data_IF_453783212299
#
_entry.id   IF_453783212299
#
_cell.length_a   1.000
_cell.length_b   1.000
_cell.length_c   1.000
_cell.angle_alpha   90.00
_cell.angle_beta   90.00
_cell.angle_gamma   90.00
#
_symmetry.space_group_name_H-M   'P 1'
#
loop_
_entity.id
_entity.type
_entity.pdbx_description
1 polymer ?
#
# COMPACT_ATOMS: atom_id res chain seq x y z
N UNK A 1 6.82 39.85 6.48
CA UNK A 1 6.18 38.91 5.64
C UNK A 1 6.99 37.75 4.77
N UNK A 2 7.24 36.49 5.77
CA UNK A 2 8.52 35.69 4.91
C UNK A 2 7.83 34.96 4.43
N UNK A 3 7.46 34.46 2.90
CA UNK A 3 7.42 33.84 2.25
C UNK A 3 8.17 32.51 2.14
N UNK A 4 7.50 31.53 2.99
CA UNK A 4 7.93 29.81 2.19
C UNK A 4 8.02 29.74 1.68
N UNK A 5 9.64 29.21 0.93
CA UNK A 5 9.80 28.63 -0.52
C UNK A 5 10.02 27.11 -0.06
N UNK A 6 8.63 26.44 -1.19
CA UNK A 6 8.99 24.49 -0.68
C UNK A 6 10.10 24.51 -1.08
N UNK A 7 10.51 23.23 -0.84
CA UNK A 7 11.42 22.30 -1.24
C UNK A 7 11.17 21.96 -2.37
N UNK A 8 12.20 21.85 -3.32
CA UNK A 8 11.92 21.37 -4.86
C UNK A 8 11.64 19.51 -4.42
N UNK A 9 10.68 19.03 -5.26
CA UNK A 9 9.87 18.07 -5.16
C UNK A 9 8.65 17.79 -4.16
N UNK A 10 8.34 19.29 -4.01
CA UNK A 10 6.97 19.02 -3.04
C UNK A 10 5.81 19.17 -4.12
N UNK A 11 4.92 18.19 -4.17
CA UNK A 11 4.26 18.72 -5.35
C UNK A 11 2.80 19.89 -5.16
N UNK A 12 2.04 20.29 -5.89
CA UNK A 12 1.61 21.77 -5.59
C UNK A 12 0.46 21.72 -4.86
N UNK A 13 0.28 23.23 -3.82
CA UNK A 13 -0.81 22.51 -3.18
C UNK A 13 -2.48 21.79 -3.41
N UNK A 14 -2.79 22.13 -4.77
CA UNK A 14 -3.50 21.66 -5.58
C UNK A 14 -3.75 20.35 -6.31
N UNK A 15 -2.36 19.79 -6.20
CA UNK A 15 -2.38 18.33 -6.67
C UNK A 15 -2.01 17.89 -5.04
N UNK A 16 -2.00 18.27 -3.70
CA UNK A 16 -1.90 17.53 -2.53
C UNK A 16 -3.63 17.73 -2.27
N UNK A 17 -4.31 18.53 -2.44
CA UNK A 17 -5.79 18.54 -2.56
C UNK A 17 -6.55 17.62 -3.40
N UNK A 18 -6.39 17.36 -4.24
CA UNK A 18 -6.78 16.68 -5.20
C UNK A 18 -6.02 15.21 -5.01
N UNK A 19 -5.27 15.02 -4.37
CA UNK A 19 -4.62 13.37 -3.82
C UNK A 19 -5.53 13.50 -2.66
N UNK A 20 -5.67 14.52 -1.33
CA UNK A 20 -6.58 14.20 -0.35
C UNK A 20 -7.63 14.29 -0.86
N UNK A 21 -8.42 14.86 -1.16
CA UNK A 21 -9.93 14.60 -1.89
C UNK A 21 -10.14 13.62 -2.95
N UNK A 22 -9.09 12.98 -3.85
CA UNK A 22 -9.42 11.36 -4.08
C UNK A 22 -9.29 10.20 -2.73
N UNK A 23 -8.16 10.45 -2.11
CA UNK A 23 -7.94 10.35 -0.70
C UNK A 23 -9.32 9.42 0.25
N UNK A 24 -9.84 10.51 0.67
CA UNK A 24 -11.12 10.49 1.46
C UNK A 24 -12.32 10.45 0.62
N UNK A 25 -12.46 10.19 -1.10
CA UNK A 25 -12.95 9.54 -1.16
C UNK A 25 -13.65 7.87 -1.76
N UNK A 26 -11.78 7.94 -1.62
CA UNK A 26 -11.21 6.30 -1.60
C UNK A 26 -12.18 5.72 -0.26
N UNK A 27 -11.25 6.40 0.99
CA UNK A 27 -11.51 6.04 2.38
C UNK A 27 -12.59 5.82 3.21
N UNK A 28 -13.63 6.90 1.79
CA UNK A 28 -15.27 5.92 2.64
C UNK A 28 -15.71 4.79 1.70
N UNK A 29 -15.53 4.82 0.23
CA UNK A 29 -15.79 3.29 -0.84
C UNK A 29 -14.57 2.17 0.01
N UNK A 30 -13.60 2.32 0.54
CA UNK A 30 -12.60 1.12 0.44
C UNK A 30 -13.29 0.41 1.95
N UNK A 31 -14.08 1.20 2.79
CA UNK A 31 -14.38 0.37 4.07
C UNK A 31 -15.48 -0.65 3.48
N UNK A 32 -15.80 -0.75 2.17
CA UNK A 32 -16.63 -1.53 1.59
C UNK A 32 -15.74 -3.05 1.10
N UNK A 33 -14.23 -3.10 1.08
CA UNK A 33 -13.26 -3.67 -0.31
C UNK A 33 -11.95 -4.20 0.77
N UNK A 34 -11.07 -3.72 1.31
CA UNK A 34 -10.44 -4.20 2.34
C UNK A 34 -11.40 -4.56 3.49
N UNK A 35 -10.70 -6.04 3.47
CA UNK A 35 -11.22 -6.53 5.18
C UNK A 35 -10.34 -6.03 6.24
N UNK A 36 -9.20 -4.83 5.94
CA UNK A 36 -8.55 -4.47 7.34
C UNK A 36 -7.92 -2.77 6.91
N UNK A 37 -8.42 -2.34 8.58
CA UNK A 37 -8.06 -0.61 8.21
C UNK A 37 -7.11 -0.34 7.80
N UNK A 38 -7.02 1.09 6.32
CA UNK A 38 -6.02 1.31 6.30
C UNK A 38 -5.67 2.77 7.02
N UNK A 39 -4.13 2.80 7.53
CA UNK A 39 -3.68 3.73 7.99
C UNK A 39 -3.63 5.06 7.11
N UNK A 40 -3.58 6.59 7.33
CA UNK A 40 -3.44 7.78 6.77
C UNK A 40 -2.47 7.42 5.58
N UNK A 41 -1.32 6.57 6.08
CA UNK A 41 0.23 6.54 5.57
C UNK A 41 -0.63 5.52 4.24
N UNK A 42 -1.30 4.96 3.93
CA UNK A 42 -1.79 4.03 2.70
C UNK A 42 -1.73 2.75 3.12
N UNK A 43 -0.60 2.48 4.27
CA UNK A 43 -0.32 1.02 4.61
C UNK A 43 -1.42 0.30 5.31
N UNK A 44 -1.87 -0.79 4.42
CA UNK A 44 -3.19 -2.00 5.64
C UNK A 44 -2.73 -2.32 7.22
N UNK A 45 -3.09 -2.68 7.62
CA UNK A 45 -3.26 -3.66 8.67
C UNK A 45 -3.27 -4.87 8.93
N UNK A 46 -2.74 -5.36 7.98
CA UNK A 46 -2.51 -7.02 7.60
C UNK A 46 -2.58 -8.02 8.80
N UNK A 47 -3.17 -8.43 8.93
CA UNK A 47 -2.81 -9.91 10.28
C UNK A 47 -1.79 -10.64 9.55
N UNK A 48 -0.92 -11.13 8.44
CA UNK A 48 0.04 -11.32 8.39
C UNK A 48 0.99 -10.86 8.22
N UNK A 49 0.80 -9.15 9.19
CA UNK A 49 2.17 -8.76 8.55
C UNK A 49 3.54 -9.57 9.84
N UNK A 50 4.75 -9.21 9.42
CA UNK A 50 5.95 -9.85 9.68
C UNK A 50 5.56 -10.88 10.37
N UNK A 51 5.10 -12.18 9.54
CA UNK A 51 4.79 -13.37 9.65
C UNK A 51 5.17 -14.03 7.96
N UNK A 52 5.11 -15.04 7.80
CA UNK A 52 5.65 -15.89 6.71
C UNK A 52 4.82 -16.36 6.23
N UNK A 53 4.81 -15.94 4.55
CA UNK A 53 3.65 -16.12 3.81
C UNK A 53 4.12 -16.80 2.95
N UNK A 54 3.31 -17.22 1.74
CA UNK A 54 3.57 -17.49 0.47
C UNK A 54 2.52 -16.84 -0.76
N UNK A 55 3.50 -16.78 -1.88
CA UNK A 55 2.31 -15.72 -2.83
C UNK A 55 2.24 -17.33 -3.49
N UNK A 56 0.90 -17.70 -4.01
CA UNK A 56 0.51 -18.73 -4.33
C UNK A 56 0.70 -18.26 -5.60
N UNK A 57 0.87 -17.46 -6.63
CA UNK A 57 0.96 -17.39 -7.89
C UNK A 57 2.76 -17.46 -8.42
N UNK A 58 3.47 -17.51 -7.86
CA UNK A 58 4.85 -17.65 -7.83
C UNK A 58 5.13 -19.25 -6.67
N UNK A 59 5.04 -19.58 -6.09
CA UNK A 59 4.85 -20.49 -5.14
C UNK A 59 6.03 -19.96 -3.99
N UNK A 60 6.63 -18.80 -3.99
CA UNK A 60 7.58 -18.17 -3.24
C UNK A 60 7.21 -17.69 -1.86
N UNK A 61 8.23 -18.19 -1.07
CA UNK A 61 8.10 -17.78 0.11
C UNK A 61 8.66 -16.47 1.00
N UNK A 62 7.92 -15.48 2.06
CA UNK A 62 9.35 -14.69 2.40
C UNK A 62 8.23 -14.06 4.16
N UNK A 63 8.94 -13.40 4.51
CA UNK A 63 8.32 -12.46 5.50
C UNK A 63 7.21 -10.87 4.71
N UNK A 64 5.99 -10.95 5.15
CA UNK A 64 4.84 -9.96 4.85
C UNK A 64 5.57 -8.47 5.28
N UNK A 65 6.58 -7.71 4.74
CA UNK A 65 6.42 -6.67 5.42
C UNK A 65 5.77 -5.57 5.18
N UNK A 66 4.86 -5.41 4.46
CA UNK A 66 3.80 -4.27 4.28
C UNK A 66 3.01 -4.63 3.24
N UNK A 67 1.71 -3.82 3.47
CA UNK A 67 0.54 -4.12 2.14
C UNK A 67 -0.09 -2.90 2.49
N UNK A 68 0.31 -2.35 0.71
CA UNK A 68 -0.25 -0.89 0.50
C UNK A 68 -0.87 -0.75 -0.69
N UNK A 69 -2.45 -0.06 -0.69
CA UNK A 69 -3.28 0.66 -1.33
C UNK A 69 -2.64 1.63 -2.27
N UNK A 70 -2.24 0.97 -3.58
CA UNK A 70 -1.66 1.96 -4.70
C UNK A 70 -2.85 2.05 -5.97
N UNK A 71 -2.54 3.66 -6.24
CA UNK A 71 -3.78 4.20 -7.43
C UNK A 71 -3.28 4.26 -8.30
N UNK A 72 -3.59 2.98 -9.47
CA UNK A 72 -3.22 3.28 -10.95
C UNK A 72 -3.50 4.36 -11.71
N UNK A 73 -3.00 4.84 -12.70
CA UNK A 73 -3.64 6.10 -13.68
C UNK A 73 -4.91 5.61 -14.06
N UNK A 74 -5.29 4.44 -14.12
CA UNK A 74 -6.96 4.28 -14.92
C UNK A 74 -8.01 4.23 -13.58
N UNK A 75 -7.63 5.14 -12.08
CA UNK A 75 -8.16 5.02 -11.17
C UNK A 75 -8.42 3.99 -10.67
N UNK A 76 -8.15 2.80 -10.84
CA UNK A 76 -8.05 1.13 -9.64
C UNK A 76 -7.49 1.44 -9.15
N UNK A 77 -7.92 0.49 -7.68
CA UNK A 77 -6.76 0.66 -6.75
C UNK A 77 -6.60 -0.37 -6.73
N UNK A 78 -5.29 -1.16 -6.06
CA UNK A 78 -4.43 -2.52 -5.86
C UNK A 78 -3.78 -2.42 -4.89
N UNK A 79 -3.93 -3.98 -3.87
CA UNK A 79 -3.44 -3.93 -2.91
C UNK A 79 -2.36 -5.09 -3.17
N UNK A 80 -0.88 -3.82 -2.70
CA UNK A 80 0.10 -4.37 -3.28
C UNK A 80 1.01 -5.31 -1.72
N UNK A 81 1.22 -6.50 -1.78
CA UNK A 81 2.09 -6.79 -0.57
C UNK A 81 3.65 -6.70 -1.15
N UNK A 82 4.30 -6.29 -0.16
CA UNK A 82 5.42 -6.16 0.12
C UNK A 82 5.80 -7.29 1.14
N UNK A 83 6.99 -7.81 0.15
CA UNK A 83 7.44 -9.36 0.94
C UNK A 83 8.72 -9.71 0.79
N UNK A 84 9.62 -10.11 1.62
CA UNK A 84 11.17 -10.02 2.10
C UNK A 84 11.54 -11.65 1.98
N UNK A 85 12.72 -11.56 1.40
CA UNK A 85 12.92 -13.11 1.31
C UNK A 85 14.22 -13.19 2.57
N UNK A 86 14.39 -14.61 2.90
CA UNK A 86 15.19 -15.10 3.95
C UNK A 86 16.90 -14.29 3.16
N UNK A 87 17.25 -14.40 1.82
CA UNK A 87 18.34 -13.75 0.92
C UNK A 87 18.10 -12.20 1.46
N UNK A 88 17.43 -11.73 1.85
CA UNK A 88 16.84 -10.25 1.63
C UNK A 88 16.63 -9.44 0.83
N UNK A 89 16.02 -9.96 -0.47
CA UNK A 89 15.73 -9.65 -1.56
C UNK A 89 14.08 -9.30 -1.51
N UNK A 90 13.74 -8.49 -1.60
CA UNK A 90 12.16 -7.83 -1.50
C UNK A 90 11.55 -7.48 -2.74
N UNK A 91 10.54 -8.23 -2.95
CA UNK A 91 9.39 -8.30 -4.46
C UNK A 91 7.80 -7.77 -3.42
N UNK A 92 7.42 -7.49 -4.77
CA UNK A 92 5.94 -7.55 -4.45
C UNK A 92 4.66 -8.41 -5.54
N UNK A 93 3.76 -8.62 -4.60
CA UNK A 93 2.57 -9.16 -4.82
C UNK A 93 1.40 -8.85 -5.01
N UNK A 94 0.39 -9.54 -5.55
CA UNK A 94 -0.73 -9.13 -5.11
C UNK A 94 -1.49 -9.13 -3.90
N UNK A 95 -1.33 -8.52 -3.40
CA UNK A 95 -2.20 -9.20 -1.34
C UNK A 95 -2.97 -10.09 -1.46
N UNK A 96 -4.22 -10.50 -2.55
CA UNK A 96 -5.00 -11.51 -3.16
C UNK A 96 -4.08 -12.85 -3.12
N UNK A 97 -3.08 -12.40 -3.60
CA UNK A 97 -2.70 -13.99 -3.99
C UNK A 97 -1.55 -14.34 -2.75
N UNK A 98 -1.17 -13.66 -1.56
CA UNK A 98 -0.50 -13.83 0.02
C UNK A 98 -1.34 -14.73 0.72
N UNK A 99 -0.94 -15.71 1.27
CA UNK A 99 -1.30 -16.82 2.20
C UNK A 99 -0.04 -16.68 3.37
N UNK A 100 -0.51 -17.59 4.31
CA UNK A 100 -0.21 -17.57 5.62
C UNK A 100 0.84 -18.73 5.07
N UNK A 101 2.43 -19.03 5.17
CA UNK A 101 2.91 -20.17 5.04
C UNK A 101 3.20 -21.00 6.19
N UNK A 102 2.58 -21.85 6.43
CA UNK A 102 2.38 -23.42 7.81
C UNK A 102 3.70 -24.47 7.53
#
# INVERSE_FOLDING_TARGET
MTRFDPPPGTPSRALRVRAAAGWERFMRDAGAKGAYPVGADGYEQHPLLRTRVRDTANGAEGELTAVTHELHSDGRVVRVAHIRAANGIEWTASADNVQAAY
#
